data_IF_389017354234
#
_entry.id   IF_389017354234
#
_cell.length_a   1.000
_cell.length_b   1.000
_cell.length_c   1.000
_cell.angle_alpha   90.00
_cell.angle_beta   90.00
_cell.angle_gamma   90.00
#
_symmetry.space_group_name_H-M   'P 1'
#
loop_
_entity.id
_entity.type
_entity.pdbx_description
1 polymer ?
#
# COMPACT_ATOMS: atom_id res chain seq x y z
N UNK A 1 6.51 19.73 -40.44
CA UNK A 1 6.81 17.63 -40.72
C UNK A 1 6.06 17.41 -39.71
N UNK A 2 4.76 17.08 -39.80
CA UNK A 2 3.90 16.62 -38.88
C UNK A 2 3.54 14.86 -39.12
N UNK A 3 4.01 14.45 -37.49
CA UNK A 3 4.26 13.34 -37.12
C UNK A 3 2.97 12.52 -36.80
N UNK A 4 2.66 11.89 -37.95
CA UNK A 4 1.43 11.69 -37.82
C UNK A 4 1.01 10.27 -36.12
N UNK A 5 0.48 11.09 -35.55
CA UNK A 5 -0.68 10.27 -34.42
C UNK A 5 -1.46 9.79 -34.98
N UNK A 6 -1.55 8.24 -34.61
CA UNK A 6 -2.54 7.10 -34.67
C UNK A 6 -3.47 7.97 -34.17
N UNK A 7 -4.73 8.63 -35.29
CA UNK A 7 -5.93 9.10 -34.82
C UNK A 7 -6.71 7.78 -34.56
N UNK A 8 -6.61 7.96 -33.22
CA UNK A 8 -7.24 7.29 -32.49
C UNK A 8 -9.07 7.67 -32.68
N UNK A 9 -9.74 7.15 -33.78
CA UNK A 9 -11.08 7.35 -34.42
C UNK A 9 -11.69 7.56 -33.00
N UNK A 10 -11.89 7.99 -32.21
CA UNK A 10 -12.98 8.34 -30.86
C UNK A 10 -14.41 8.24 -31.61
N UNK A 11 -14.68 8.53 -32.58
CA UNK A 11 -16.23 8.33 -33.06
C UNK A 11 -16.58 7.23 -33.58
N UNK A 12 -16.03 6.21 -33.73
CA UNK A 12 -15.62 4.68 -34.14
C UNK A 12 -16.27 4.40 -32.41
N UNK A 13 -15.89 4.35 -31.57
CA UNK A 13 -15.91 3.98 -30.04
C UNK A 13 -17.36 4.31 -29.52
N UNK A 14 -18.78 5.13 -30.15
CA UNK A 14 -19.51 6.02 -29.72
C UNK A 14 -19.25 6.60 -27.98
N UNK A 15 -20.31 7.15 -27.68
CA UNK A 15 -20.20 8.31 -26.94
C UNK A 15 -19.88 7.35 -25.32
N UNK A 16 -20.19 6.20 -25.36
CA UNK A 16 -20.30 5.71 -24.16
C UNK A 16 -19.01 4.66 -24.03
N UNK A 17 -18.78 4.29 -24.97
CA UNK A 17 -16.84 3.93 -25.50
C UNK A 17 -16.04 4.91 -25.13
N UNK A 18 -16.21 5.99 -25.77
CA UNK A 18 -15.25 7.47 -25.15
C UNK A 18 -15.05 7.64 -24.06
N UNK A 19 -16.11 7.35 -22.87
CA UNK A 19 -16.06 7.66 -21.60
C UNK A 19 -15.42 6.27 -20.80
N UNK A 20 -15.67 5.12 -21.29
CA UNK A 20 -15.41 3.82 -20.92
C UNK A 20 -13.93 4.08 -20.91
N UNK A 21 -13.43 4.29 -22.24
CA UNK A 21 -11.86 4.49 -22.52
C UNK A 21 -10.64 5.52 -21.54
N UNK A 22 -11.50 6.81 -21.20
CA UNK A 22 -11.08 7.56 -20.91
C UNK A 22 -10.81 7.87 -18.80
N UNK A 23 -11.99 6.95 -18.55
CA UNK A 23 -12.12 6.10 -17.33
C UNK A 23 -10.78 4.78 -17.16
N UNK A 24 -10.38 3.88 -18.13
CA UNK A 24 -9.15 3.07 -18.31
C UNK A 24 -8.21 3.33 -18.40
N UNK A 25 -8.15 4.53 -19.21
CA UNK A 25 -6.70 5.29 -19.10
C UNK A 25 -6.15 5.84 -18.31
N UNK A 26 -7.39 6.56 -17.35
CA UNK A 26 -6.84 7.20 -16.18
C UNK A 26 -6.54 6.65 -14.68
N UNK A 27 -7.58 5.09 -14.58
CA UNK A 27 -7.48 4.58 -13.40
C UNK A 27 -5.82 3.56 -13.90
N UNK A 28 -5.68 3.35 -15.27
CA UNK A 28 -4.60 2.58 -14.74
C UNK A 28 -3.51 3.38 -14.76
N UNK A 29 -3.19 4.85 -15.38
CA UNK A 29 -2.30 6.12 -15.11
C UNK A 29 -2.01 5.49 -13.91
N UNK A 30 -3.19 6.27 -12.81
CA UNK A 30 -2.78 6.38 -11.39
C UNK A 30 -2.61 5.37 -10.45
N UNK A 31 -2.89 4.16 -11.09
CA UNK A 31 -2.30 2.49 -10.73
C UNK A 31 -1.32 2.50 -10.89
N UNK A 32 -0.51 2.68 -12.01
CA UNK A 32 0.81 2.32 -12.24
C UNK A 32 1.86 3.74 -11.95
N UNK A 33 1.32 4.61 -11.29
CA UNK A 33 2.16 6.16 -10.71
C UNK A 33 2.05 5.80 -9.50
N UNK A 34 0.80 4.91 -8.64
CA UNK A 34 1.09 4.33 -7.15
C UNK A 34 2.47 3.31 -7.48
N UNK A 35 2.69 2.40 -8.33
CA UNK A 35 3.59 1.43 -8.26
C UNK A 35 4.83 1.95 -8.49
N UNK A 36 5.00 2.95 -9.08
CA UNK A 36 6.29 3.66 -9.49
C UNK A 36 6.79 4.10 -8.07
N UNK A 37 5.74 5.05 -7.45
CA UNK A 37 6.21 5.61 -6.30
C UNK A 37 6.93 4.34 -5.12
N UNK A 38 5.98 3.31 -4.96
CA UNK A 38 6.55 2.43 -4.03
C UNK A 38 7.72 1.96 -4.69
N UNK A 39 7.99 1.62 -5.91
CA UNK A 39 9.15 1.18 -6.80
C UNK A 39 10.62 1.99 -6.61
N UNK A 40 10.64 3.23 -6.55
CA UNK A 40 11.46 4.44 -5.81
C UNK A 40 11.28 4.28 -4.62
N UNK A 41 10.74 4.39 -3.91
CA UNK A 41 10.70 4.45 -2.23
C UNK A 41 11.42 2.51 -1.77
N UNK A 42 11.52 1.86 -2.67
CA UNK A 42 12.47 0.66 -2.48
C UNK A 42 13.73 0.17 -2.95
N UNK A 43 14.06 1.50 -3.98
CA UNK A 43 15.63 1.59 -4.58
C UNK A 43 15.41 0.71 -5.46
N UNK A 44 14.38 0.22 -6.14
CA UNK A 44 14.16 -0.20 -7.65
C UNK A 44 14.45 0.52 -8.56
N UNK A 45 15.44 1.22 -8.83
CA UNK A 45 15.40 2.23 -10.28
C UNK A 45 15.43 1.38 -11.15
N UNK A 46 15.27 0.44 -11.96
CA UNK A 46 15.07 -0.44 -13.07
C UNK A 46 13.21 -0.29 -12.98
N UNK A 47 12.95 -0.93 -12.27
CA UNK A 47 11.36 -1.21 -12.50
C UNK A 47 10.71 0.31 -12.10
N UNK A 48 11.33 1.31 -11.65
CA UNK A 48 10.83 2.65 -11.41
C UNK A 48 10.61 3.57 -12.84
N UNK A 49 11.58 3.41 -13.73
CA UNK A 49 11.96 3.42 -14.80
C UNK A 49 11.06 3.08 -15.87
N UNK A 50 10.55 1.84 -15.73
CA UNK A 50 10.15 1.26 -17.28
C UNK A 50 8.66 1.19 -16.88
N UNK A 51 8.26 1.59 -15.57
CA UNK A 51 6.67 2.27 -14.89
C UNK A 51 6.33 3.27 -15.18
N UNK A 52 7.48 4.15 -15.14
CA UNK A 52 7.45 5.61 -15.43
C UNK A 52 7.37 5.92 -16.78
N UNK A 53 7.94 5.07 -17.47
CA UNK A 53 7.97 5.56 -19.27
C UNK A 53 6.35 4.78 -19.63
N UNK A 54 5.61 4.06 -18.98
CA UNK A 54 4.07 3.50 -19.26
C UNK A 54 3.23 4.75 -18.82
N UNK A 55 3.33 5.02 -17.57
CA UNK A 55 2.95 5.80 -16.80
C UNK A 55 2.66 7.59 -17.97
N UNK A 56 4.03 7.68 -18.56
CA UNK A 56 4.22 8.54 -19.21
C UNK A 56 3.39 8.51 -20.50
N UNK A 57 3.44 7.52 -21.39
CA UNK A 57 2.37 7.11 -22.42
C UNK A 57 1.20 6.92 -22.03
N UNK A 58 0.44 6.91 -21.04
CA UNK A 58 -1.02 6.84 -20.50
C UNK A 58 -1.86 7.89 -20.23
N UNK A 59 -0.58 8.56 -19.39
CA UNK A 59 -0.93 10.33 -19.44
C UNK A 59 -0.74 11.00 -20.80
N UNK A 60 -0.43 10.93 -21.46
CA UNK A 60 -0.44 11.64 -22.58
C UNK A 60 -1.78 10.98 -23.40
N UNK A 61 -2.04 9.55 -23.58
CA UNK A 61 -3.15 9.33 -24.50
C UNK A 61 -4.27 9.97 -23.43
N UNK A 62 -4.20 9.72 -22.32
CA UNK A 62 -5.37 9.73 -21.70
C UNK A 62 -5.91 11.80 -21.76
N UNK A 63 -4.97 12.41 -21.71
CA UNK A 63 -4.95 13.94 -21.75
C UNK A 63 -5.42 13.97 -23.00
N UNK A 64 -5.20 13.37 -24.19
CA UNK A 64 -5.25 13.60 -25.73
C UNK A 64 -6.72 13.47 -26.05
N UNK A 65 -7.12 12.00 -25.20
CA UNK A 65 -8.28 11.60 -25.10
C UNK A 65 -9.47 12.58 -24.58
N UNK A 66 -9.09 13.19 -23.90
CA UNK A 66 -9.90 14.36 -22.62
C UNK A 66 -9.80 15.75 -23.76
N UNK A 67 -8.53 16.09 -23.87
CA UNK A 67 -9.02 17.32 -25.12
C UNK A 67 -9.57 17.52 -26.36
N UNK A 68 -9.69 16.03 -27.20
CA UNK A 68 -11.03 15.93 -27.89
C UNK A 68 -12.20 16.27 -27.91
N UNK A 69 -12.22 15.26 -26.70
CA UNK A 69 -14.00 15.43 -26.20
C UNK A 69 -14.04 16.43 -25.06
N UNK A 70 -13.90 17.78 -24.72
CA UNK A 70 -14.11 18.65 -23.77
C UNK A 70 -15.89 19.54 -23.94
N UNK A 71 -16.36 18.80 -25.35
CA UNK A 71 -17.64 19.17 -25.17
C UNK A 71 -18.60 18.61 -24.81
N UNK A 72 -18.21 17.24 -24.12
CA UNK A 72 -19.16 16.52 -23.22
C UNK A 72 -18.41 16.66 -21.98
N UNK A 73 -19.50 17.03 -21.12
CA UNK A 73 -19.36 17.25 -19.97
C UNK A 73 -18.98 16.10 -19.10
N UNK A 74 -19.33 15.06 -19.52
CA UNK A 74 -18.99 13.51 -19.18
C UNK A 74 -17.90 12.94 -19.32
N UNK A 75 -17.28 13.45 -20.11
CA UNK A 75 -15.83 13.05 -20.45
C UNK A 75 -15.05 13.78 -19.40
N UNK A 76 -15.24 14.90 -18.67
CA UNK A 76 -14.45 15.10 -17.41
C UNK A 76 -14.76 14.31 -16.17
N UNK A 77 -15.98 14.27 -15.86
CA UNK A 77 -16.60 13.11 -15.14
C UNK A 77 -15.66 11.62 -14.88
N UNK A 78 -15.74 11.34 -16.35
CA UNK A 78 -15.52 9.82 -16.15
C UNK A 78 -13.79 10.11 -16.01
N UNK A 79 -13.49 10.47 -17.24
CA UNK A 79 -11.47 11.19 -16.26
C UNK A 79 -11.29 11.27 -14.56
N UNK A 80 -11.97 11.90 -14.07
CA UNK A 80 -11.75 12.40 -12.56
C UNK A 80 -12.56 11.03 -12.08
N UNK A 81 -13.07 10.37 -12.03
CA UNK A 81 -13.55 9.29 -11.55
C UNK A 81 -12.78 8.26 -11.71
N UNK A 82 -12.31 7.83 -13.11
CA UNK A 82 -10.82 7.03 -13.54
C UNK A 82 -9.93 7.58 -12.29
N UNK A 83 -9.24 8.78 -12.30
CA UNK A 83 -8.13 9.38 -11.72
C UNK A 83 -9.17 8.82 -10.08
N UNK A 84 -9.99 9.03 -9.23
CA UNK A 84 -10.33 8.56 -8.12
C UNK A 84 -9.73 6.97 -7.85
N UNK A 85 -10.93 6.07 -8.77
CA UNK A 85 -10.16 4.80 -8.73
C UNK A 85 -9.24 3.83 -9.43
N UNK A 86 -8.76 4.83 -9.21
CA UNK A 86 -7.03 4.38 -9.92
C UNK A 86 -5.83 4.27 -8.88
N UNK A 87 -6.22 5.67 -8.11
CA UNK A 87 -5.57 5.93 -6.57
C UNK A 87 -6.59 5.04 -5.45
N UNK A 88 -7.63 4.22 -5.65
CA UNK A 88 -7.82 3.43 -4.87
C UNK A 88 -7.23 2.05 -5.19
N UNK A 89 -7.15 1.66 -6.29
CA UNK A 89 -7.21 0.79 -6.76
C UNK A 89 -5.43 0.45 -6.44
N UNK A 90 -4.64 1.46 -6.83
CA UNK A 90 -3.17 1.51 -6.77
C UNK A 90 -3.17 1.58 -5.24
N UNK A 91 -3.66 1.93 -3.83
CA UNK A 91 -3.05 1.85 -2.71
C UNK A 91 -4.11 0.42 -2.22
N UNK A 92 -4.71 -0.28 -3.19
CA UNK A 92 -4.82 -1.56 -2.85
C UNK A 92 -4.00 -2.58 -2.98
N UNK A 93 -3.59 -2.52 -4.14
CA UNK A 93 -2.61 -3.38 -4.94
C UNK A 93 -0.86 -3.12 -4.25
N UNK A 94 -0.83 -1.71 -3.22
CA UNK A 94 0.25 -1.78 -2.66
C UNK A 94 0.01 -2.52 -0.85
N UNK A 95 -1.41 -2.51 -0.69
CA UNK A 95 -1.08 -3.61 0.31
C UNK A 95 -0.83 -5.08 0.02
N UNK A 96 -1.22 -5.51 -1.06
CA UNK A 96 -1.07 -6.72 -1.28
C UNK A 96 0.08 -7.18 -1.41
N UNK A 97 0.82 -6.57 -2.35
CA UNK A 97 2.11 -6.58 -3.11
C UNK A 97 3.31 -6.21 -2.14
N UNK A 98 2.99 -5.50 -1.09
CA UNK A 98 3.80 -5.52 0.00
C UNK A 98 3.57 -6.60 1.24
N UNK A 99 4.54 -7.42 0.62
CA UNK A 99 4.90 -8.59 2.38
C UNK A 99 5.94 -7.39 3.65
N UNK A 100 5.00 -6.68 4.16
CA UNK A 100 5.52 -6.26 5.29
C UNK A 100 5.79 -6.97 6.42
N UNK A 101 6.83 -7.25 7.07
CA UNK A 101 7.18 -7.28 8.14
C UNK A 101 6.96 -6.09 9.07
N UNK A 102 6.23 -6.22 9.91
CA UNK A 102 5.89 -5.74 11.03
C UNK A 102 6.89 -6.00 12.23
N UNK A 103 7.30 -4.72 12.89
CA UNK A 103 8.01 -5.00 14.06
C UNK A 103 6.85 -4.46 15.05
N UNK A 104 6.68 -5.51 15.78
CA UNK A 104 5.01 -4.92 16.91
C UNK A 104 5.83 -4.93 18.61
N UNK A 105 5.80 -3.61 19.02
CA UNK A 105 6.37 -3.46 20.15
C UNK A 105 4.72 -3.34 20.65
N UNK A 106 4.99 -3.47 21.95
CA UNK A 106 3.89 -3.99 22.99
C UNK A 106 4.29 -3.92 24.90
N UNK A 107 3.66 -2.79 25.09
CA UNK A 107 3.94 -2.27 26.68
C UNK A 107 2.98 -2.26 27.01
N UNK A 108 3.02 -3.36 28.33
CA UNK A 108 2.79 -4.39 29.29
C UNK A 108 2.88 -3.62 30.71
N UNK A 109 1.70 -3.05 31.90
CA UNK A 109 2.29 -2.78 33.03
C UNK A 109 2.51 -4.01 33.90
N UNK A 110 1.48 -5.32 33.16
CA UNK A 110 1.41 -6.42 34.29
C UNK A 110 1.47 -7.42 34.16
N UNK A 111 1.47 -7.47 32.84
CA UNK A 111 1.09 -9.24 31.80
C UNK A 111 2.28 -9.47 31.07
N UNK A 112 3.82 -8.75 30.56
CA UNK A 112 4.77 -8.99 29.85
C UNK A 112 4.98 -9.89 30.04
N UNK A 113 5.88 -11.02 30.45
CA UNK A 113 6.28 -12.04 30.91
C UNK A 113 5.05 -13.02 29.89
N UNK A 114 4.00 -13.29 30.42
CA UNK A 114 2.80 -14.32 29.85
C UNK A 114 2.77 -13.92 27.92
N UNK A 115 2.60 -12.53 27.99
CA UNK A 115 2.58 -12.15 26.16
C UNK A 115 3.58 -12.53 25.52
N UNK A 116 5.07 -12.59 26.44
CA UNK A 116 5.93 -13.09 25.71
C UNK A 116 6.11 -14.42 25.58
N UNK A 117 5.64 -15.09 26.40
CA UNK A 117 5.72 -16.70 26.48
C UNK A 117 4.57 -17.02 25.40
N UNK A 118 3.49 -17.02 25.75
CA UNK A 118 2.05 -16.86 24.51
C UNK A 118 2.84 -16.58 23.23
N UNK A 119 3.08 -15.33 22.66
CA UNK A 119 4.19 -15.66 21.66
C UNK A 119 4.78 -16.35 21.26
N UNK A 120 6.03 -16.85 21.74
CA UNK A 120 6.78 -18.00 21.80
C UNK A 120 6.10 -19.30 21.62
N UNK A 121 4.90 -19.74 22.13
CA UNK A 121 4.17 -20.80 22.20
C UNK A 121 3.36 -20.86 20.62
N UNK A 122 3.82 -19.65 20.20
CA UNK A 122 3.04 -19.56 18.64
C UNK A 122 4.33 -19.38 17.83
N UNK A 123 5.78 -19.70 18.04
CA UNK A 123 6.66 -20.40 17.28
C UNK A 123 7.44 -18.84 16.65
N UNK A 124 6.79 -17.66 17.51
CA UNK A 124 7.36 -16.34 17.40
C UNK A 124 8.53 -15.87 18.59
N UNK A 125 9.49 -15.17 17.86
CA UNK A 125 10.12 -14.56 18.79
C UNK A 125 9.91 -13.27 19.67
N UNK A 126 9.80 -13.42 20.71
CA UNK A 126 9.96 -12.12 21.36
C UNK A 126 10.78 -11.79 22.32
N UNK A 127 11.44 -10.62 22.73
CA UNK A 127 12.54 -10.47 23.41
C UNK A 127 11.43 -9.63 24.20
N UNK A 128 11.58 -9.46 25.76
CA UNK A 128 11.57 -8.56 27.02
C UNK A 128 12.30 -7.89 27.07
N UNK A 129 11.88 -6.54 27.64
CA UNK A 129 12.63 -5.70 27.73
C UNK A 129 11.77 -4.88 29.26
N UNK A 130 12.47 -5.01 30.73
CA UNK A 130 11.84 -4.43 31.12
C UNK A 130 12.38 -2.51 30.95
N UNK A 131 11.59 -1.70 31.21
CA UNK A 131 11.58 -0.44 31.38
C UNK A 131 10.34 0.33 32.12
N UNK A 132 10.68 1.45 32.75
CA UNK A 132 10.04 2.41 33.36
C UNK A 132 8.93 3.74 32.65
N UNK A 133 7.87 3.41 33.00
CA UNK A 133 6.80 4.10 32.93
C UNK A 133 6.26 5.63 33.56
N UNK A 134 5.46 6.36 33.71
CA UNK A 134 5.17 6.95 34.11
C UNK A 134 4.33 6.56 35.49
N UNK A 135 3.75 5.27 35.19
CA UNK A 135 3.02 4.49 36.25
C UNK A 135 4.03 3.40 37.00
N UNK A 136 5.07 3.85 37.17
CA UNK A 136 6.12 2.09 36.97
C UNK A 136 6.68 1.54 36.37
N UNK A 137 6.91 0.30 36.38
CA UNK A 137 7.53 -0.76 35.83
C UNK A 137 6.98 -0.94 34.47
N UNK A 138 7.29 -1.24 33.38
CA UNK A 138 6.60 -1.69 32.46
C UNK A 138 7.25 -2.68 31.66
N UNK A 139 6.93 -4.11 30.74
CA UNK A 139 7.30 -4.82 30.26
C UNK A 139 7.27 -4.12 28.49
N UNK A 140 8.73 -4.04 27.88
CA UNK A 140 8.17 -3.50 26.26
C UNK A 140 9.14 -4.98 25.60
N UNK A 141 7.58 -5.98 25.32
CA UNK A 141 8.05 -6.98 24.29
C UNK A 141 8.12 -6.56 22.68
N UNK A 142 9.08 -6.90 22.27
CA UNK A 142 9.28 -6.92 21.14
C UNK A 142 9.22 -8.08 20.16
N UNK A 143 7.97 -7.92 19.17
CA UNK A 143 8.00 -9.29 18.19
C UNK A 143 7.92 -8.94 16.62
N UNK A 144 8.28 -9.87 15.84
CA UNK A 144 8.39 -9.29 14.55
C UNK A 144 7.49 -10.30 13.81
N UNK A 145 6.77 -9.88 13.21
CA UNK A 145 5.09 -10.94 12.52
C UNK A 145 5.23 -10.30 10.96
N UNK A 146 4.60 -10.81 10.39
CA UNK A 146 3.86 -10.77 8.65
C UNK A 146 2.71 -9.55 8.98
N UNK A 147 2.67 -8.51 8.33
CA UNK A 147 1.56 -7.94 8.00
C UNK A 147 0.08 -8.32 8.88
N UNK A 148 0.21 -9.31 7.66
CA UNK A 148 -1.31 -10.49 7.69
C UNK A 148 -1.96 -10.72 9.02
N UNK A 149 -0.75 -10.88 9.68
CA UNK A 149 -1.11 -11.59 11.13
C UNK A 149 -1.13 -10.33 12.06
N UNK A 150 -1.11 -9.09 12.09
CA UNK A 150 -1.16 -8.24 13.07
C UNK A 150 -3.06 -8.30 13.96
N UNK A 151 -4.02 -8.33 12.95
CA UNK A 151 -5.04 -8.22 13.41
C UNK A 151 -5.26 -9.78 14.06
N UNK A 152 -4.65 -10.86 14.07
CA UNK A 152 -4.74 -12.18 15.02
C UNK A 152 -3.60 -11.90 16.17
N UNK A 153 -2.41 -11.26 16.52
CA UNK A 153 -2.04 -10.97 17.46
C UNK A 153 -2.87 -9.95 18.18
N UNK A 154 -2.67 -8.53 17.66
CA UNK A 154 -3.60 -8.11 18.76
C UNK A 154 -4.69 -8.18 19.34
N UNK A 155 -5.96 -9.11 18.93
CA UNK A 155 -7.04 -10.24 19.08
C UNK A 155 -6.08 -10.60 20.54
N UNK A 156 -4.99 -11.16 20.47
CA UNK A 156 -4.36 -12.25 21.46
C UNK A 156 -3.94 -11.70 22.67
N UNK A 157 -2.98 -10.25 22.50
CA UNK A 157 -2.67 -9.32 23.07
C UNK A 157 -3.92 -8.85 24.28
N UNK A 158 -4.66 -8.43 23.64
CA UNK A 158 -5.52 -7.55 24.01
C UNK A 158 -6.86 -8.78 24.98
N UNK A 159 -6.44 -9.76 24.56
CA UNK A 159 -7.74 -10.70 25.71
C UNK A 159 -6.57 -11.44 27.30
N UNK A 160 -4.94 -11.30 26.52
CA UNK A 160 -4.65 -11.54 27.67
C UNK A 160 -4.02 -10.11 28.68
N UNK A 161 -3.98 -9.05 28.29
CA UNK A 161 -3.88 -7.98 29.00
C UNK A 161 -4.80 -6.77 28.05
N UNK A 162 -5.77 -6.28 28.73
CA UNK A 162 -6.88 -4.75 27.98
C UNK A 162 -6.02 -3.85 28.18
N UNK A 163 -5.09 -3.70 29.25
CA UNK A 163 -4.54 -2.07 29.28
C UNK A 163 -3.01 -2.22 28.44
N UNK A 164 -3.03 -3.06 27.93
CA UNK A 164 -1.40 -3.46 26.90
C UNK A 164 -1.30 -2.38 25.59
N UNK A 165 -0.90 -1.25 25.93
CA UNK A 165 -0.25 -0.50 24.50
C UNK A 165 0.43 -1.48 23.34
N UNK A 166 -0.08 -1.45 21.77
CA UNK A 166 0.71 -2.06 21.03
C UNK A 166 0.47 -1.02 20.15
N UNK A 167 1.91 -0.88 19.68
CA UNK A 167 2.58 -0.57 18.40
C UNK A 167 2.96 -0.96 17.01
N UNK A 168 2.83 -0.73 15.89
CA UNK A 168 3.65 -1.37 14.76
C UNK A 168 3.84 -0.63 13.78
N UNK A 169 5.38 -0.83 13.46
CA UNK A 169 6.19 -0.24 12.81
C UNK A 169 6.70 -1.00 11.45
N UNK A 170 6.65 -0.84 10.16
CA UNK A 170 7.19 -1.41 8.87
C UNK A 170 8.38 -1.20 8.88
N UNK A 171 9.21 -2.79 8.90
CA UNK A 171 10.56 -2.99 9.01
C UNK A 171 10.77 -4.03 7.86
N UNK A 172 11.80 -3.34 7.49
CA UNK A 172 12.86 -4.11 6.36
C UNK A 172 13.89 -5.43 7.10
N UNK A 173 14.28 -6.33 7.29
CA UNK A 173 14.89 -7.46 7.38
C UNK A 173 15.79 -7.88 6.51
N UNK A 174 17.14 -7.28 6.54
CA UNK A 174 18.67 -7.44 5.96
C UNK A 174 19.09 -8.45 5.77
N UNK A 175 19.23 -8.94 7.17
CA UNK A 175 19.24 -10.23 6.92
C UNK A 175 19.12 -11.24 8.80
N UNK A 176 19.60 -12.24 8.74
CA UNK A 176 19.41 -12.80 9.78
C UNK A 176 17.81 -12.85 9.93
N UNK A 177 17.92 -13.34 11.32
CA UNK A 177 16.27 -13.67 12.06
C UNK A 177 15.51 -14.67 11.99
N UNK A 178 14.52 -14.58 13.46
CA UNK A 178 13.70 -15.97 13.54
C UNK A 178 12.86 -15.94 12.67
N UNK A 179 13.27 -17.53 11.87
CA UNK A 179 11.58 -17.71 10.87
C UNK A 179 10.71 -17.97 11.34
N UNK A 180 9.42 -17.29 11.02
CA UNK A 180 8.27 -17.26 11.56
C UNK A 180 7.46 -18.75 10.91
#
# INVERSE_FOLDING_TARGET
>A
MSIPFPEIDWLALGPGGVLAVLFALRAADLTLSTLRMLAIIRGRAGAAWILGFFVAILFILGVAGLLANLNQPLSIVAYAAGFATGTAAGLTLERVFLPANSLVRIYSPSRGRAIASALRELGRGATEVPARGRGGTVDVIFTYIRRRQENRVRKQISALDPEAVMTVENVRVLAGGWRP
#
